data_IF_451291342959
#
_entry.id   IF_451291342959
#
_cell.length_a   1.000
_cell.length_b   1.000
_cell.length_c   1.000
_cell.angle_alpha   90.00
_cell.angle_beta   90.00
_cell.angle_gamma   90.00
#
_symmetry.space_group_name_H-M   'P 1'
#
loop_
_entity.id
_entity.type
_entity.pdbx_description
1 polymer ?
#
# COMPACT_ATOMS: atom_id res chain seq x y z
N UNK A 1 29.83 -3.20 -10.95
CA UNK A 1 28.69 -3.25 -9.72
C UNK A 1 29.27 -4.64 -8.79
N UNK A 2 29.99 -5.75 -9.18
CA UNK A 2 29.97 -6.47 -8.34
C UNK A 2 31.25 -6.48 -7.08
N UNK A 3 31.87 -5.07 -7.43
CA UNK A 3 32.92 -4.78 -6.27
C UNK A 3 32.61 -4.74 -4.53
N UNK A 4 31.37 -3.64 -4.29
CA UNK A 4 30.85 -3.54 -3.36
C UNK A 4 30.58 -4.71 -2.65
N UNK A 5 29.73 -5.87 -3.28
CA UNK A 5 29.11 -6.96 -2.28
C UNK A 5 30.27 -7.54 -2.27
N UNK A 6 31.26 -8.24 -3.05
CA UNK A 6 32.28 -9.13 -2.98
C UNK A 6 33.56 -8.29 -2.24
N UNK A 7 34.13 -7.34 -2.38
CA UNK A 7 34.81 -6.71 -1.44
C UNK A 7 35.09 -5.87 -0.49
N UNK A 8 35.10 -5.93 0.81
CA UNK A 8 35.48 -4.64 1.63
C UNK A 8 33.90 -4.21 2.61
N UNK A 9 33.18 -4.89 2.55
CA UNK A 9 31.61 -5.51 3.29
C UNK A 9 31.48 -6.03 4.21
N UNK A 10 31.76 -6.02 5.47
CA UNK A 10 31.45 -6.74 7.02
C UNK A 10 30.38 -6.87 7.28
N UNK A 11 29.41 -6.23 6.60
CA UNK A 11 27.66 -7.34 6.39
C UNK A 11 27.05 -6.07 5.37
N UNK A 12 26.48 -7.66 4.89
CA UNK A 12 25.69 -6.86 3.20
C UNK A 12 24.10 -7.75 4.01
N UNK A 13 23.14 -6.33 3.98
CA UNK A 13 21.79 -6.90 4.37
C UNK A 13 20.76 -6.93 3.28
N UNK A 14 20.44 -7.44 3.07
CA UNK A 14 19.59 -8.48 1.91
C UNK A 14 17.92 -7.71 2.49
N UNK A 15 17.52 -6.78 2.29
CA UNK A 15 16.12 -6.65 1.98
C UNK A 15 14.74 -7.57 1.02
N UNK A 16 14.61 -8.50 1.66
CA UNK A 16 14.21 -9.73 0.75
C UNK A 16 12.22 -9.32 0.50
N UNK A 17 11.77 -9.56 -0.69
CA UNK A 17 10.38 -9.61 -1.16
C UNK A 17 10.32 -10.24 -2.00
N UNK A 18 9.09 -11.12 -2.14
CA UNK A 18 8.95 -11.42 -3.85
C UNK A 18 8.55 -10.97 -4.79
N UNK A 19 9.05 -10.68 -5.98
CA UNK A 19 10.03 -11.10 -6.76
C UNK A 19 11.09 -10.84 -6.63
N UNK A 20 11.77 -10.18 -5.77
CA UNK A 20 13.47 -9.86 -5.53
C UNK A 20 14.11 -11.17 -6.30
N UNK A 21 15.31 -10.91 -7.18
CA UNK A 21 15.99 -11.65 -8.08
C UNK A 21 15.61 -12.29 -9.35
N UNK A 22 14.07 -12.20 -9.86
CA UNK A 22 13.56 -12.23 -10.97
C UNK A 22 13.94 -11.44 -11.99
N UNK A 23 14.56 -9.61 -12.06
CA UNK A 23 14.63 -9.27 -12.96
C UNK A 23 16.08 -9.15 -12.82
N UNK A 24 16.41 -8.56 -14.49
CA UNK A 24 17.70 -9.02 -14.57
C UNK A 24 18.55 -8.33 -13.71
N UNK A 25 18.36 -7.30 -13.41
CA UNK A 25 19.13 -6.46 -12.34
C UNK A 25 19.09 -7.03 -11.08
N UNK A 26 18.01 -7.44 -10.20
CA UNK A 26 18.28 -7.94 -8.95
C UNK A 26 19.07 -9.20 -9.13
N UNK A 27 19.39 -10.05 -10.46
CA UNK A 27 19.48 -11.43 -10.41
C UNK A 27 20.82 -11.00 -10.45
N UNK A 28 21.75 -9.90 -11.04
CA UNK A 28 22.87 -9.94 -10.51
C UNK A 28 23.51 -9.38 -9.53
N UNK A 29 22.68 -8.82 -8.34
CA UNK A 29 22.77 -8.55 -7.31
C UNK A 29 22.51 -9.53 -6.96
N UNK A 30 21.44 -10.48 -6.39
CA UNK A 30 22.04 -12.11 -6.29
C UNK A 30 22.84 -13.17 -6.26
N UNK A 31 23.06 -12.83 -7.59
CA UNK A 31 24.12 -14.07 -7.93
C UNK A 31 25.77 -13.18 -7.14
N UNK A 32 25.99 -11.81 -7.19
CA UNK A 32 27.13 -11.60 -6.61
C UNK A 32 27.15 -11.65 -5.25
N UNK A 33 26.24 -11.18 -4.43
CA UNK A 33 25.93 -11.69 -3.00
C UNK A 33 26.08 -13.31 -2.52
N UNK A 34 25.69 -14.29 -4.04
CA UNK A 34 25.92 -15.57 -3.36
C UNK A 34 27.75 -16.05 -3.71
N UNK A 35 28.07 -15.44 -4.48
CA UNK A 35 29.67 -15.54 -4.96
C UNK A 35 30.06 -14.82 -4.03
N UNK A 36 29.89 -13.97 -2.98
CA UNK A 36 30.39 -13.31 -2.03
C UNK A 36 30.57 -14.30 -0.27
N UNK A 37 29.33 -14.57 -0.30
CA UNK A 37 28.87 -15.78 0.72
C UNK A 37 29.75 -17.14 0.64
N UNK A 38 29.60 -17.35 -0.87
CA UNK A 38 30.40 -19.00 -0.79
C UNK A 38 32.13 -18.45 -0.70
N UNK A 39 32.40 -17.20 -0.97
CA UNK A 39 33.71 -17.12 -0.77
C UNK A 39 34.50 -17.19 0.62
N UNK A 40 33.66 -15.81 1.04
CA UNK A 40 33.79 -15.37 2.37
C UNK A 40 33.08 -15.87 3.92
N UNK A 41 32.11 -16.58 3.34
CA UNK A 41 31.30 -17.41 4.42
C UNK A 41 29.66 -16.30 4.44
N UNK A 42 28.45 -17.33 5.05
CA UNK A 42 27.24 -16.65 5.26
C UNK A 42 27.07 -16.11 6.64
N UNK A 43 28.05 -15.53 7.57
CA UNK A 43 27.97 -14.85 8.38
C UNK A 43 28.07 -13.93 8.27
N UNK A 44 28.36 -13.09 6.58
CA UNK A 44 28.16 -11.83 6.45
C UNK A 44 26.93 -11.05 5.90
N UNK A 45 26.08 -12.17 5.69
CA UNK A 45 24.68 -11.88 5.27
C UNK A 45 23.87 -11.64 6.15
N UNK A 46 23.29 -10.80 6.43
CA UNK A 46 21.90 -10.19 7.33
C UNK A 46 20.58 -10.33 6.52
N UNK A 47 20.06 -11.53 6.42
CA UNK A 47 18.30 -11.63 5.73
C UNK A 47 17.43 -10.75 6.66
N UNK A 48 16.58 -10.39 5.77
CA UNK A 48 15.41 -9.56 6.55
C UNK A 48 14.30 -10.19 5.19
N UNK A 49 13.12 -10.92 5.75
CA UNK A 49 12.08 -11.01 4.98
C UNK A 49 10.89 -9.80 5.44
N UNK A 50 10.37 -8.98 4.20
CA UNK A 50 10.09 -8.15 4.86
C UNK A 50 8.03 -8.19 4.49
N UNK A 51 8.35 -9.38 3.86
CA UNK A 51 6.18 -9.74 3.85
C UNK A 51 6.21 -11.17 4.80
N UNK A 52 5.36 -11.39 5.25
CA UNK A 52 4.83 -12.51 6.44
C UNK A 52 4.74 -13.83 5.40
N UNK A 53 4.33 -13.13 4.09
CA UNK A 53 4.17 -14.70 3.26
C UNK A 53 5.17 -14.86 2.19
N UNK A 54 5.85 -14.32 2.22
CA UNK A 54 7.50 -14.57 1.72
C UNK A 54 8.03 -15.83 1.24
N UNK A 55 8.03 -16.83 0.72
CA UNK A 55 8.84 -18.08 0.72
C UNK A 55 10.56 -17.32 0.78
N UNK A 56 11.32 -18.22 1.73
CA UNK A 56 12.87 -17.39 1.31
C UNK A 56 13.55 -18.56 0.20
N UNK A 57 14.14 -17.53 -0.52
CA UNK A 57 14.55 -17.80 -1.78
C UNK A 57 15.65 -19.61 -1.59
N UNK A 58 15.82 -20.40 -2.53
CA UNK A 58 16.18 -21.75 -2.74
C UNK A 58 17.67 -21.91 -2.50
N UNK A 59 17.91 -20.29 -2.73
CA UNK A 59 20.03 -20.32 -2.80
C UNK A 59 20.05 -20.17 -0.99
N UNK A 60 19.03 -19.64 -0.49
CA UNK A 60 19.32 -18.85 1.06
C UNK A 60 19.55 -20.49 1.44
N UNK A 61 20.68 -20.92 2.58
CA UNK A 61 20.72 -22.27 3.46
C UNK A 61 19.72 -22.28 4.07
N UNK A 62 18.90 -23.55 4.68
CA UNK A 62 17.91 -23.76 5.32
C UNK A 62 18.61 -23.22 6.92
N UNK A 63 19.64 -23.48 7.35
CA UNK A 63 20.26 -22.90 8.72
C UNK A 63 20.63 -21.53 8.61
N UNK A 64 20.38 -20.55 7.55
CA UNK A 64 20.60 -19.15 7.91
C UNK A 64 19.34 -18.79 8.69
N UNK A 65 20.32 -17.71 9.35
CA UNK A 65 19.18 -16.95 10.56
C UNK A 65 18.19 -15.93 9.31
N UNK A 66 17.04 -15.98 9.51
CA UNK A 66 16.18 -14.71 8.71
C UNK A 66 15.45 -14.02 9.87
N UNK A 67 15.32 -12.74 9.38
CA UNK A 67 14.98 -11.74 10.47
C UNK A 67 13.58 -11.58 9.31
N UNK A 68 12.31 -11.51 10.66
CA UNK A 68 11.22 -11.68 10.02
C UNK A 68 11.20 -9.77 9.96
N UNK A 69 10.46 -8.90 9.40
CA UNK A 69 10.17 -7.76 9.61
C UNK A 69 8.86 -7.59 9.83
N UNK A 70 7.56 -8.25 9.29
CA UNK A 70 6.82 -8.34 9.67
C UNK A 70 6.14 -8.63 10.80
N UNK A 71 6.86 -9.70 11.67
CA UNK A 71 6.74 -9.87 13.35
C UNK A 71 7.19 -8.82 14.11
N UNK A 72 8.45 -8.44 13.94
CA UNK A 72 8.97 -7.94 14.60
C UNK A 72 9.30 -6.19 14.63
N UNK A 73 9.12 -5.72 13.61
CA UNK A 73 9.04 -4.32 13.23
C UNK A 73 10.27 -3.55 12.98
N UNK A 74 10.46 -2.44 12.64
CA UNK A 74 11.67 -1.58 12.13
C UNK A 74 12.60 -1.63 13.56
N UNK A 75 11.95 -1.06 14.33
CA UNK A 75 12.96 -0.81 15.73
C UNK A 75 14.02 -2.04 15.88
N UNK A 76 13.02 -2.71 15.96
CA UNK A 76 14.17 -4.65 16.25
C UNK A 76 14.79 -4.78 15.30
N UNK A 77 14.54 -4.48 13.90
CA UNK A 77 15.41 -4.56 12.51
C UNK A 77 16.88 -3.60 12.61
N UNK A 78 16.45 -2.63 12.99
CA UNK A 78 17.37 -1.27 13.50
C UNK A 78 18.55 -2.48 14.18
N UNK A 79 18.23 -2.57 15.49
CA UNK A 79 18.57 -3.24 16.51
C UNK A 79 19.62 -4.46 16.15
N UNK A 80 18.86 -5.67 15.21
CA UNK A 80 19.39 -6.57 15.14
C UNK A 80 20.81 -5.96 14.20
N UNK A 81 20.26 -5.07 12.82
CA UNK A 81 21.35 -4.86 11.48
C UNK A 81 22.56 -3.89 12.96
N UNK A 82 22.16 -3.00 13.74
CA UNK A 82 23.21 -2.55 14.49
C UNK A 82 24.48 -4.06 15.23
N UNK A 83 23.52 -4.87 15.88
CA UNK A 83 24.03 -5.95 16.46
C UNK A 83 25.30 -6.02 15.46
N UNK A 84 24.80 -6.73 14.05
CA UNK A 84 25.60 -7.53 13.26
C UNK A 84 26.39 -6.94 13.11
N UNK A 85 26.81 -5.38 12.78
CA UNK A 85 27.69 -4.57 12.76
C UNK A 85 28.84 -4.89 13.28
N UNK A 86 28.00 -4.55 14.72
CA UNK A 86 29.09 -4.69 15.80
C UNK A 86 29.80 -6.24 15.71
N UNK A 87 29.20 -7.18 15.73
CA UNK A 87 29.58 -8.54 16.22
C UNK A 87 30.65 -8.52 14.54
N UNK A 88 30.69 -8.33 13.74
CA UNK A 88 31.37 -8.28 12.63
C UNK A 88 32.73 -7.30 12.92
N UNK A 89 32.87 -6.88 13.61
CA UNK A 89 34.47 -5.53 14.36
C UNK A 89 33.62 -4.61 13.55
N UNK A 90 32.33 -4.00 13.18
CA UNK A 90 32.35 -2.39 12.64
C UNK A 90 31.82 -1.45 13.82
N UNK A 91 32.13 -0.41 13.84
CA UNK A 91 31.86 0.72 14.84
C UNK A 91 30.31 1.73 14.26
N UNK A 92 29.57 1.77 15.36
CA UNK A 92 28.40 2.90 14.92
C UNK A 92 28.74 3.83 15.73
N UNK A 93 29.06 4.82 14.45
CA UNK A 93 29.29 6.20 14.65
C UNK A 93 27.86 6.79 15.22
N UNK A 94 27.90 7.52 16.60
CA UNK A 94 26.55 8.35 16.87
C UNK A 94 26.45 9.49 16.48
N UNK A 95 25.02 9.67 15.79
CA UNK A 95 24.81 11.01 14.71
C UNK A 95 25.15 12.16 15.60
N UNK A 96 26.18 12.94 14.85
CA UNK A 96 26.35 14.08 15.24
C UNK A 96 25.02 15.22 15.49
N UNK A 97 25.15 15.79 16.07
CA UNK A 97 23.97 17.22 16.75
C UNK A 97 23.87 17.93 15.24
N UNK A 98 24.94 18.08 14.42
CA UNK A 98 23.78 18.86 13.02
C UNK A 98 23.36 17.40 12.18
N UNK A 99 23.71 16.22 12.27
CA UNK A 99 23.07 15.43 11.64
C UNK A 99 21.17 14.94 12.26
N UNK A 100 21.34 14.93 13.38
CA UNK A 100 20.02 14.65 14.31
C UNK A 100 19.19 16.06 14.10
N UNK A 101 19.69 17.12 13.94
CA UNK A 101 18.72 18.41 13.61
C UNK A 101 18.45 18.38 12.17
N UNK A 102 19.05 17.59 11.16
CA UNK A 102 18.37 17.93 9.91
C UNK A 102 17.47 16.56 10.30
N UNK A 103 17.36 15.68 10.12
CA UNK A 103 16.44 14.06 10.54
C UNK A 103 15.30 15.17 10.88
N UNK A 104 15.41 15.86 12.43
CA UNK A 104 14.47 16.39 12.90
C UNK A 104 13.52 17.49 12.20
N UNK A 105 14.28 17.92 11.49
CA UNK A 105 13.42 19.43 10.12
C UNK A 105 13.07 18.20 9.37
N UNK A 106 13.78 17.27 8.90
CA UNK A 106 12.73 16.75 7.59
C UNK A 106 11.68 15.99 8.31
N UNK A 107 11.56 15.44 9.26
CA UNK A 107 10.41 14.43 9.99
C UNK A 107 9.46 15.80 10.17
N UNK A 108 9.93 16.68 10.94
CA UNK A 108 8.73 18.20 11.07
C UNK A 108 8.15 18.64 9.76
N UNK A 109 8.96 18.69 8.53
CA UNK A 109 8.73 19.01 7.72
C UNK A 109 7.64 17.94 6.76
N UNK A 110 7.87 17.00 7.28
CA UNK A 110 7.22 15.83 6.80
C UNK A 110 5.32 15.33 7.06
N UNK A 111 5.62 15.68 8.67
CA UNK A 111 4.72 15.84 9.46
C UNK A 111 3.78 17.29 9.14
N UNK A 112 3.75 18.32 8.59
CA UNK A 112 3.41 19.47 8.31
C UNK A 112 2.76 19.48 6.87
N UNK A 113 3.82 18.91 6.12
CA UNK A 113 3.21 18.62 5.02
C UNK A 113 1.98 17.47 4.86
N UNK A 114 2.47 16.39 5.63
CA UNK A 114 1.14 15.30 5.76
C UNK A 114 -0.50 15.91 6.97
N UNK A 115 -0.20 17.15 7.61
CA UNK A 115 -1.44 17.78 8.22
C UNK A 115 -1.91 18.19 7.53
N UNK A 116 -1.02 19.23 6.37
CA UNK A 116 -1.90 20.58 4.95
C UNK A 116 -2.41 19.55 4.15
N UNK A 117 -2.64 17.91 3.97
CA UNK A 117 -2.81 17.19 2.66
C UNK A 117 -4.68 17.16 3.34
N UNK A 118 -4.50 16.95 4.92
CA UNK A 118 -6.12 16.94 5.40
C UNK A 118 -6.79 18.04 5.71
N UNK A 119 -5.90 19.32 5.56
CA UNK A 119 -6.56 20.65 5.46
C UNK A 119 -7.54 21.17 4.32
N UNK A 120 -8.24 21.95 4.28
CA UNK A 120 -8.58 23.26 3.22
C UNK A 120 -7.43 23.16 1.96
N UNK A 121 -5.85 23.43 2.35
CA UNK A 121 -5.10 23.93 1.56
C UNK A 121 -4.82 22.56 0.91
N UNK A 122 -4.97 21.45 1.04
CA UNK A 122 -5.17 20.33 0.49
C UNK A 122 -5.59 19.58 -0.96
N UNK A 123 -6.69 20.39 -0.98
CA UNK A 123 -7.49 20.26 -1.99
C UNK A 123 -6.62 19.86 -3.27
N UNK A 124 -5.89 20.87 -3.76
CA UNK A 124 -5.18 20.87 -4.99
C UNK A 124 -4.42 19.37 -5.09
N UNK A 125 -3.94 19.00 -4.15
CA UNK A 125 -3.22 17.72 -4.30
C UNK A 125 -4.52 16.64 -4.07
N UNK A 126 -5.23 16.71 -3.24
CA UNK A 126 -6.15 15.57 -3.27
C UNK A 126 -7.13 14.93 -4.22
N UNK A 127 -7.16 16.16 -5.03
CA UNK A 127 -8.12 16.01 -6.36
C UNK A 127 -7.60 15.13 -7.61
N UNK A 128 -6.71 15.55 -7.62
CA UNK A 128 -5.84 14.69 -8.50
C UNK A 128 -5.79 13.18 -8.37
N UNK A 129 -5.53 13.04 -6.43
CA UNK A 129 -5.13 11.95 -6.03
C UNK A 129 -6.63 10.98 -6.04
N UNK A 130 -8.01 11.75 -5.97
CA UNK A 130 -8.98 10.76 -6.03
C UNK A 130 -9.06 11.05 -7.74
N UNK A 131 -9.09 11.57 -8.82
CA UNK A 131 -9.09 11.07 -9.88
C UNK A 131 -8.48 10.47 -10.38
N UNK A 132 -7.14 9.93 -9.79
CA UNK A 132 -6.45 8.48 -10.06
C UNK A 132 -7.15 7.88 -9.85
N UNK A 133 -7.38 7.10 -8.33
CA UNK A 133 -8.13 6.56 -7.90
C UNK A 133 -9.52 6.30 -8.38
N UNK A 134 -10.23 7.05 -8.75
CA UNK A 134 -11.57 6.83 -10.06
C UNK A 134 -11.25 6.35 -10.99
N UNK A 135 -10.17 6.59 -11.82
CA UNK A 135 -9.54 6.10 -13.10
C UNK A 135 -9.31 4.48 -12.58
N UNK A 136 -8.66 4.25 -11.76
CA UNK A 136 -8.18 3.02 -11.72
C UNK A 136 -9.63 1.75 -10.88
N UNK A 137 -10.22 2.32 -10.55
CA UNK A 137 -11.54 1.60 -10.23
C UNK A 137 -12.84 1.50 -11.96
N UNK A 138 -12.21 2.33 -12.40
CA UNK A 138 -13.22 2.12 -13.94
C UNK A 138 -12.27 0.87 -14.67
N UNK A 139 -10.70 1.30 -14.75
CA UNK A 139 -10.08 0.10 -15.48
C UNK A 139 -10.12 -1.66 -15.12
N UNK A 140 -10.02 -1.38 -13.10
CA UNK A 140 -10.01 -2.68 -12.57
C UNK A 140 -11.74 -3.14 -12.89
N UNK A 141 -12.98 -2.59 -12.78
CA UNK A 141 -14.40 -2.82 -13.71
C UNK A 141 -14.69 -3.36 -14.30
N UNK A 142 -13.60 -2.78 -15.94
CA UNK A 142 -13.19 -2.43 -16.88
C UNK A 142 -13.27 -4.38 -17.80
N UNK A 143 -11.94 -4.54 -17.13
CA UNK A 143 -11.35 -5.86 -16.82
C UNK A 143 -11.95 -6.83 -15.99
N UNK A 144 -12.93 -6.67 -15.33
CA UNK A 144 -13.75 -7.54 -14.76
C UNK A 144 -15.17 -8.04 -15.62
N UNK A 145 -15.58 -6.95 -16.51
CA UNK A 145 -16.89 -7.37 -17.63
C UNK A 145 -16.16 -8.04 -18.47
N UNK A 146 -14.53 -7.42 -18.93
CA UNK A 146 -14.18 -8.70 -20.45
C UNK A 146 -14.25 -9.92 -19.68
N UNK A 147 -13.60 -9.97 -19.02
CA UNK A 147 -13.58 -11.29 -18.29
C UNK A 147 -14.49 -12.22 -18.18
N UNK A 148 -15.82 -11.41 -18.06
CA UNK A 148 -17.28 -12.28 -18.07
C UNK A 148 -17.47 -12.34 -16.54
N UNK A 149 -16.15 -12.23 -15.84
CA UNK A 149 -16.63 -12.64 -14.21
C UNK A 149 -18.25 -11.71 -13.44
N UNK A 150 -18.40 -10.83 -13.75
CA UNK A 150 -19.56 -9.84 -13.84
C UNK A 150 -19.67 -8.47 -14.68
N UNK A 151 -21.18 -7.93 -14.31
CA UNK A 151 -21.32 -6.85 -15.08
C UNK A 151 -21.39 -6.10 -14.08
N UNK A 152 -20.53 -4.98 -14.08
CA UNK A 152 -20.29 -3.81 -13.44
C UNK A 152 -20.34 -2.60 -14.22
N UNK A 153 -21.70 -1.92 -13.26
CA UNK A 153 -21.53 -0.51 -14.43
C UNK A 153 -20.54 0.35 -13.48
N UNK A 154 -20.42 1.40 -13.81
CA UNK A 154 -19.62 2.67 -13.57
C UNK A 154 -19.59 3.62 -14.04
N UNK A 155 -19.91 4.63 -13.38
CA UNK A 155 -19.96 6.64 -13.47
C UNK A 155 -19.37 7.17 -12.52
N UNK A 156 -18.93 8.12 -12.77
CA UNK A 156 -17.97 8.68 -11.64
C UNK A 156 -17.86 10.43 -12.68
N UNK A 157 -17.86 11.76 -11.55
CA UNK A 157 -17.20 12.48 -11.79
C UNK A 157 -15.93 13.34 -11.04
N UNK A 158 -15.69 14.37 -10.64
CA UNK A 158 -14.72 15.02 -10.30
C UNK A 158 -14.51 14.49 -8.59
N UNK A 159 -15.88 14.64 -8.10
CA UNK A 159 -16.40 14.39 -6.29
C UNK A 159 -16.77 12.93 -6.63
N UNK A 160 -17.06 12.10 -7.26
CA UNK A 160 -17.91 11.06 -6.85
C UNK A 160 -17.73 9.60 -8.15
N UNK A 161 -17.68 8.54 -7.50
CA UNK A 161 -17.64 6.80 -8.13
C UNK A 161 -18.94 5.97 -8.33
N UNK A 162 -19.63 5.68 -8.83
CA UNK A 162 -20.43 4.51 -8.81
C UNK A 162 -20.17 3.28 -9.24
N UNK A 163 -20.57 2.33 -8.70
CA UNK A 163 -20.58 1.35 -9.39
C UNK A 163 -21.60 0.52 -8.95
N UNK A 164 -21.92 0.16 -9.66
CA UNK A 164 -23.48 -0.50 -9.43
C UNK A 164 -23.55 -1.91 -10.28
N UNK A 165 -24.79 -2.78 -9.66
CA UNK A 165 -24.85 -3.94 -10.65
C UNK A 165 -26.85 -4.18 -9.77
N UNK A 166 -27.11 -5.22 -9.10
CA UNK A 166 -28.00 -5.31 -8.35
C UNK A 166 -28.14 -4.38 -7.05
N UNK A 167 -26.73 -4.03 -6.75
CA UNK A 167 -26.81 -3.31 -5.65
C UNK A 167 -25.74 -2.06 -5.95
N UNK A 168 -25.52 -0.88 -5.47
CA UNK A 168 -24.75 -0.28 -5.27
C UNK A 168 -23.66 0.11 -4.09
N UNK A 169 -22.67 0.59 -4.80
CA UNK A 169 -21.50 1.37 -3.96
C UNK A 169 -21.26 2.45 -4.76
N UNK A 170 -21.44 3.91 -3.60
CA UNK A 170 -20.90 5.43 -3.80
C UNK A 170 -19.48 5.59 -3.08
N UNK A 171 -18.48 5.86 -3.73
CA UNK A 171 -17.08 6.98 -3.73
C UNK A 171 -17.05 8.05 -3.46
N UNK A 172 -17.41 8.98 -2.65
CA UNK A 172 -17.19 10.41 -2.86
C UNK A 172 -16.03 10.90 -1.74
N UNK A 173 -15.73 12.21 -2.32
CA UNK A 173 -14.81 13.41 -2.00
C UNK A 173 -15.87 13.89 -1.66
N UNK A 174 -15.56 13.75 0.40
CA UNK A 174 -15.98 15.24 1.14
C UNK A 174 -15.08 15.99 1.43
N UNK A 175 -15.31 17.29 1.45
CA UNK A 175 -14.48 18.06 1.12
C UNK A 175 -14.91 19.42 2.25
N UNK A 176 -15.79 19.52 3.33
CA UNK A 176 -16.30 20.68 3.74
C UNK A 176 -15.07 21.47 5.10
N UNK A 177 -14.67 20.86 5.54
CA UNK A 177 -13.04 21.13 7.06
C UNK A 177 -12.28 20.00 6.59
N UNK A 178 -12.32 19.09 6.69
CA UNK A 178 -11.27 18.35 6.28
C UNK A 178 -11.58 17.11 4.92
N UNK A 179 -10.96 16.83 4.08
CA UNK A 179 -10.87 16.08 2.61
C UNK A 179 -11.12 14.75 3.43
N UNK A 180 -12.25 14.09 3.06
CA UNK A 180 -12.14 12.88 3.27
C UNK A 180 -12.92 12.09 1.99
N UNK A 181 -12.20 11.11 1.91
CA UNK A 181 -13.21 9.61 1.00
C UNK A 181 -13.84 9.26 1.79
N UNK A 182 -15.54 8.79 0.98
CA UNK A 182 -16.34 8.39 2.00
C UNK A 182 -17.14 6.83 1.33
N UNK A 183 -16.76 5.65 1.58
CA UNK A 183 -17.39 4.84 0.64
C UNK A 183 -18.48 4.29 1.62
N UNK A 184 -19.35 4.16 0.83
CA UNK A 184 -20.77 3.82 0.93
C UNK A 184 -21.59 2.55 0.25
N UNK A 185 -21.86 1.68 0.69
CA UNK A 185 -22.44 0.39 0.20
C UNK A 185 -23.83 0.44 1.25
N UNK A 186 -24.58 0.59 -0.53
CA UNK A 186 -26.35 0.01 -0.48
C UNK A 186 -27.05 -0.93 -0.95
N UNK A 187 -27.90 -1.00 -0.23
CA UNK A 187 -28.81 -2.62 -0.32
C UNK A 187 -29.58 -2.35 -1.19
N UNK A 188 -29.46 -1.86 -2.16
CA UNK A 188 -30.72 -1.67 -3.72
C UNK A 188 -29.92 -0.32 -4.28
N UNK A 189 -30.07 -0.57 -5.83
CA UNK A 189 -29.05 0.45 -6.90
C UNK A 189 -29.72 1.47 -6.54
N UNK A 190 -28.73 1.97 -6.68
CA UNK A 190 -28.33 3.83 -6.93
C UNK A 190 -28.77 4.71 -8.53
N UNK A 191 -29.30 5.62 -8.55
CA UNK A 191 -29.38 6.32 -10.03
C UNK A 191 -28.04 6.84 -10.20
N UNK A 192 -27.72 6.29 -11.36
CA UNK A 192 -26.67 6.95 -12.05
C UNK A 192 -26.30 8.37 -11.87
N UNK A 193 -25.30 8.96 -12.27
CA UNK A 193 -25.07 10.60 -12.20
C UNK A 193 -25.93 10.78 -13.47
N UNK A 194 -27.17 11.65 -13.79
CA UNK A 194 -27.89 11.94 -14.66
C UNK A 194 -28.73 11.16 -15.16
N UNK A 195 -29.21 9.66 -13.79
CA UNK A 195 -30.41 9.66 -14.06
C UNK A 195 -31.29 10.00 -13.00
N UNK A 196 -32.91 10.10 -13.78
CA UNK A 196 -34.29 10.45 -12.98
C UNK A 196 -33.89 9.42 -11.40
N UNK A 197 -34.03 9.98 -10.71
CA UNK A 197 -34.52 8.44 -9.68
C UNK A 197 -35.66 8.02 -9.73
N UNK A 198 -36.14 7.18 -9.82
CA UNK A 198 -37.75 6.89 -9.48
C UNK A 198 -36.92 5.10 -8.82
N UNK A 199 -38.15 5.17 -7.75
CA UNK A 199 -37.84 4.61 -6.61
C UNK A 199 -38.84 3.59 -6.24
N UNK A 200 -39.11 2.53 -7.41
CA UNK A 200 -40.28 1.64 -7.16
C UNK A 200 -40.39 0.86 -5.55
N UNK A 201 -38.96 0.53 -4.99
CA UNK A 201 -39.35 -0.40 -4.18
C UNK A 201 -38.49 0.34 -2.50
N UNK A 202 -38.83 1.61 -2.85
CA UNK A 202 -38.19 2.50 -2.05
C UNK A 202 -36.79 2.98 -2.05
N UNK A 203 -36.54 4.40 -1.42
CA UNK A 203 -35.11 4.71 -1.68
C UNK A 203 -34.25 3.28 -0.83
N UNK A 204 -32.96 3.47 -1.77
CA UNK A 204 -31.87 2.75 -1.42
C UNK A 204 -31.11 3.76 0.07
N UNK A 205 -30.88 2.49 0.96
CA UNK A 205 -29.95 2.92 2.38
C UNK A 205 -28.66 2.24 2.63
N UNK A 206 -28.24 3.32 2.81
CA UNK A 206 -26.63 2.79 3.29
C UNK A 206 -26.84 2.15 4.59
N UNK A 207 -26.00 1.13 4.27
CA UNK A 207 -25.61 0.08 5.53
C UNK A 207 -24.45 -0.09 5.78
N UNK A 208 -23.32 0.20 5.11
CA UNK A 208 -22.46 0.34 5.87
C UNK A 208 -21.04 1.56 4.94
N UNK A 209 -20.27 2.20 5.64
CA UNK A 209 -20.02 3.56 5.73
C UNK A 209 -18.31 3.04 5.90
N UNK A 210 -17.42 3.80 5.25
CA UNK A 210 -16.03 3.55 5.46
C UNK A 210 -15.41 4.40 5.05
N UNK A 211 -14.48 5.48 5.97
CA UNK A 211 -14.01 6.63 5.78
C UNK A 211 -12.24 6.31 5.55
N UNK A 212 -11.81 7.29 4.64
CA UNK A 212 -10.42 7.31 4.55
C UNK A 212 -9.99 8.68 3.93
N UNK A 213 -8.80 9.28 4.72
CA UNK A 213 -8.11 10.61 4.72
C UNK A 213 -6.74 10.51 3.82
N UNK A 214 -6.99 11.64 3.04
CA UNK A 214 -5.99 11.67 2.80
C UNK A 214 -4.34 11.58 3.35
N UNK A 215 -3.42 10.73 2.73
CA UNK A 215 -1.94 10.29 3.12
C UNK A 215 -0.71 10.08 2.27
N UNK A 216 -0.06 10.40 3.16
CA UNK A 216 1.42 10.64 2.06
C UNK A 216 2.29 9.37 3.36
N UNK A 217 3.28 8.11 2.39
CA UNK A 217 3.86 7.55 2.50
C UNK A 217 5.14 8.45 3.12
N UNK A 218 6.45 7.72 3.30
CA UNK A 218 7.98 8.19 4.12
C UNK A 218 8.82 8.64 2.28
N UNK A 219 8.30 7.58 1.41
CA UNK A 219 8.53 8.06 -0.26
C UNK A 219 8.26 9.46 -0.75
N UNK A 220 7.05 9.91 -0.06
CA UNK A 220 6.41 11.09 -0.12
C UNK A 220 5.58 10.99 -2.03
N UNK A 221 4.44 9.32 -1.58
CA UNK A 221 3.93 9.42 -2.41
C UNK A 221 2.37 9.75 -1.67
N UNK A 222 1.50 9.68 -2.43
CA UNK A 222 0.10 10.51 -2.15
C UNK A 222 -0.90 9.36 -2.58
N UNK A 223 -1.82 8.88 -0.91
CA UNK A 223 -2.45 8.20 -1.39
C UNK A 223 -3.51 7.88 -0.07
N UNK A 224 -4.36 7.13 0.67
CA UNK A 224 -5.29 7.20 1.53
C UNK A 224 -4.76 6.35 2.63
N UNK A 225 -5.22 5.97 3.77
CA UNK A 225 -5.45 6.07 5.60
C UNK A 225 -6.72 5.58 5.44
N UNK A 226 -6.90 4.44 6.25
CA UNK A 226 -8.40 4.04 6.72
C UNK A 226 -8.58 4.83 8.23
N UNK A 227 -9.70 5.80 8.13
CA UNK A 227 -10.05 6.28 9.57
C UNK A 227 -10.19 5.78 10.47
N UNK A 228 -9.20 5.72 11.80
CA UNK A 228 -9.32 4.72 12.72
C UNK A 228 -7.97 3.98 12.63
N UNK A 229 -7.13 3.71 11.56
CA UNK A 229 -5.87 2.92 11.07
C UNK A 229 -4.95 3.76 10.50
N UNK A 230 -4.77 5.11 10.91
CA UNK A 230 -3.27 5.78 9.81
C UNK A 230 -2.34 5.24 9.78
N UNK A 231 -1.72 3.80 10.62
CA UNK A 231 -0.71 3.25 10.30
C UNK A 231 -0.49 2.67 8.66
N UNK A 232 -1.83 2.28 8.26
CA UNK A 232 -1.81 1.64 7.35
C UNK A 232 -2.32 2.74 5.81
N UNK A 233 -1.21 2.86 5.29
CA UNK A 233 -1.39 3.55 3.70
C UNK A 233 -1.49 2.81 2.64
N UNK A 234 -2.06 3.33 1.73
CA UNK A 234 -2.89 2.27 0.65
C UNK A 234 -2.55 3.36 -0.62
N UNK A 235 -1.80 3.36 -1.50
CA UNK A 235 -2.12 3.88 -2.91
C UNK A 235 -3.09 4.03 -3.59
N UNK A 236 -3.46 4.41 -4.41
CA UNK A 236 -4.78 4.73 -5.08
C UNK A 236 -4.79 3.18 -6.00
N UNK A 237 -4.07 2.74 -6.10
CA UNK A 237 -4.16 1.48 -6.96
C UNK A 237 -4.33 0.67 -5.99
N UNK A 238 -3.90 0.31 -4.61
CA UNK A 238 -4.63 -0.77 -3.26
C UNK A 238 -5.67 -0.29 -2.77
N UNK A 239 -5.81 0.96 -3.02
CA UNK A 239 -7.52 1.39 -2.48
C UNK A 239 -8.55 1.32 -3.99
N UNK A 240 -8.41 1.04 -4.82
CA UNK A 240 -9.34 0.68 -5.74
C UNK A 240 -9.41 -0.60 -5.89
N UNK A 241 -8.63 -1.38 -5.66
CA UNK A 241 -8.40 -3.11 -5.20
C UNK A 241 -9.50 -3.37 -4.11
N UNK A 242 -9.55 -2.35 -3.15
CA UNK A 242 -9.96 -3.06 -1.82
C UNK A 242 -11.42 -2.34 -2.20
N UNK A 243 -11.77 -1.47 -2.55
CA UNK A 243 -12.85 -0.94 -3.14
C UNK A 243 -14.08 -1.65 -3.83
N UNK A 244 -13.06 -2.55 -5.11
CA UNK A 244 -13.91 -3.37 -6.01
C UNK A 244 -14.19 -4.80 -5.70
N UNK A 245 -13.21 -4.92 -5.14
CA UNK A 245 -13.35 -5.90 -3.95
C UNK A 245 -14.63 -6.05 -3.40
N UNK A 246 -14.62 -5.11 -2.28
CA UNK A 246 -15.87 -4.87 -1.43
C UNK A 246 -16.57 -5.26 -2.28
N UNK A 247 -16.99 -4.08 -3.21
CA UNK A 247 -18.36 -4.48 -4.08
C UNK A 247 -18.64 -5.49 -5.24
N UNK A 248 -17.80 -6.61 -5.20
CA UNK A 248 -18.18 -7.52 -6.00
C UNK A 248 -18.63 -8.59 -4.60
N UNK A 249 -17.91 -8.44 -3.05
CA UNK A 249 -18.23 -9.36 -2.25
C UNK A 249 -20.09 -8.77 -1.83
N UNK A 250 -20.46 -7.94 -2.10
CA UNK A 250 -21.57 -7.23 -2.00
C UNK A 250 -22.52 -7.68 -3.10
N UNK A 251 -21.87 -7.36 -4.20
CA UNK A 251 -23.29 -8.05 -5.53
C UNK A 251 -23.48 -9.34 -4.76
N UNK A 252 -22.27 -10.62 -4.62
CA UNK A 252 -22.32 -11.94 -4.91
C UNK A 252 -23.16 -12.05 -3.68
N UNK A 253 -23.47 -11.44 -2.82
CA UNK A 253 -24.13 -11.32 -1.48
C UNK A 253 -25.75 -11.40 -1.29
N UNK A 254 -26.08 -10.08 -2.66
CA UNK A 254 -27.22 -9.90 -3.13
C UNK A 254 -27.93 -10.99 -3.84
N UNK A 255 -26.78 -11.36 -4.66
CA UNK A 255 -27.57 -12.51 -5.32
C UNK A 255 -27.87 -14.20 -4.88
N UNK A 256 -26.86 -14.10 -3.85
CA UNK A 256 -26.91 -15.30 -2.95
C UNK A 256 -28.68 -15.17 -2.33
N UNK A 257 -29.17 -13.76 -1.69
CA UNK A 257 -30.19 -13.53 -0.93
C UNK A 257 -31.53 -13.63 -2.06
N UNK A 258 -31.52 -13.37 -3.49
CA UNK A 258 -32.37 -13.58 -4.30
C UNK A 258 -32.43 -14.97 -4.98
N UNK A 259 -32.33 -15.80 -4.49
CA UNK A 259 -32.03 -17.33 -4.71
C UNK A 259 -33.03 -17.95 -3.65
N UNK A 260 -32.93 -17.22 -2.42
CA UNK A 260 -33.75 -18.05 -1.44
C UNK A 260 -34.95 -16.74 -1.15
#
# INVERSE_FOLDING_TARGET
MRTPFLEGSRVVVVLYREPWGETPWTRVEQTAIQEGCLKHGWQQLFFIMLDKTSVAPRWLPTTHVRFNYADFGLEQAIGAIKARVQEAGGTIAPLTALKRAELSKQETQYLKEKEQLRSPYGRDIVGPVTLELFDKIKELCAEIDASGSASIQVASDTHQCHLRNRVSLAVTLESYSVSKLVVREFDKKLPMPGENPVYLNGRPRVFRESSFLPDMNRAREYGWSEEGQPSKFLSSAALADKIVSLFIDLAARAERRALH
#
